data_IF_719940541878
#
_entry.id   IF_719940541878
#
_cell.length_a   1.000
_cell.length_b   1.000
_cell.length_c   1.000
_cell.angle_alpha   90.00
_cell.angle_beta   90.00
_cell.angle_gamma   90.00
#
_symmetry.space_group_name_H-M   'P 1'
#
loop_
_entity.id
_entity.type
_entity.pdbx_description
1 polymer ?
#
# COMPACT_ATOMS: atom_id res chain seq x y z
N UNK A 1 3.04 -4.62 -24.81
CA UNK A 1 4.40 -4.84 -24.39
C UNK A 1 4.20 -4.72 -23.19
N UNK A 2 4.96 -5.52 -22.29
CA UNK A 2 4.94 -5.20 -21.36
C UNK A 2 5.78 -4.06 -20.65
N UNK A 3 5.30 -3.40 -19.48
CA UNK A 3 5.41 -2.19 -19.25
C UNK A 3 5.09 -0.86 -19.82
N UNK A 4 4.37 -1.29 -21.29
CA UNK A 4 4.43 -0.26 -22.28
C UNK A 4 6.53 -0.22 -22.92
N UNK A 5 7.05 -1.16 -22.82
CA UNK A 5 7.91 -0.79 -23.93
C UNK A 5 7.94 -0.97 -25.10
N UNK A 6 8.42 -0.20 -25.99
CA UNK A 6 8.43 -0.29 -27.16
C UNK A 6 9.44 1.30 -28.15
N UNK A 7 9.33 1.20 -29.41
CA UNK A 7 10.36 2.53 -30.15
C UNK A 7 9.26 3.34 -29.57
N UNK A 8 10.21 4.58 -29.86
CA UNK A 8 10.22 6.36 -29.13
C UNK A 8 9.16 6.38 -27.85
N UNK A 9 7.49 6.53 -28.02
CA UNK A 9 6.70 6.75 -26.76
C UNK A 9 6.25 5.35 -26.78
N UNK A 10 6.61 4.30 -26.71
CA UNK A 10 6.65 2.99 -26.29
C UNK A 10 5.54 2.10 -27.02
N UNK A 11 4.34 1.36 -26.76
CA UNK A 11 3.27 0.29 -27.09
C UNK A 11 2.39 0.33 -25.87
N UNK A 12 1.19 0.01 -26.55
CA UNK A 12 0.32 -0.08 -25.50
C UNK A 12 0.52 -1.33 -24.23
N UNK A 13 0.59 -1.41 -23.15
CA UNK A 13 0.69 -1.86 -21.54
C UNK A 13 0.35 -3.05 -21.91
N UNK A 14 0.74 -4.14 -21.81
CA UNK A 14 -0.03 -5.59 -21.74
C UNK A 14 -0.76 -5.61 -20.42
N UNK A 15 -0.03 -5.43 -19.44
CA UNK A 15 -1.14 -5.45 -17.88
C UNK A 15 -2.07 -4.78 -17.80
N UNK A 16 -2.13 -3.25 -18.58
CA UNK A 16 -3.63 -2.66 -18.52
C UNK A 16 -4.51 -3.05 -19.24
N UNK A 17 -3.94 -3.69 -20.81
CA UNK A 17 -5.83 -4.33 -21.64
C UNK A 17 -5.42 -5.52 -20.73
N UNK A 18 -4.92 -6.17 -19.83
CA UNK A 18 -5.28 -7.98 -19.98
C UNK A 18 -6.04 -7.42 -18.60
N UNK A 19 -5.94 -6.33 -17.87
CA UNK A 19 -6.74 -5.95 -16.62
C UNK A 19 -7.49 -5.23 -16.59
N UNK A 20 -7.60 -4.24 -17.65
CA UNK A 20 -9.15 -3.50 -18.38
C UNK A 20 -10.10 -5.06 -18.59
N UNK A 21 -9.74 -5.91 -19.41
CA UNK A 21 -10.50 -6.94 -19.59
C UNK A 21 -10.77 -8.10 -18.88
N UNK A 22 -10.21 -8.24 -17.60
CA UNK A 22 -10.40 -8.37 -16.47
C UNK A 22 -11.39 -8.47 -15.68
N UNK A 23 -11.22 -6.99 -15.22
CA UNK A 23 -11.90 -6.40 -14.16
C UNK A 23 -13.43 -5.85 -15.12
N UNK A 24 -13.28 -6.02 -16.75
CA UNK A 24 -14.83 -5.52 -17.42
C UNK A 24 -14.71 -6.43 -17.79
N UNK A 25 -14.74 -7.79 -17.33
CA UNK A 25 -15.56 -8.96 -17.91
C UNK A 25 -16.96 -8.77 -18.36
N UNK A 26 -18.17 -8.06 -17.94
CA UNK A 26 -19.07 -7.49 -18.11
C UNK A 26 -19.55 -7.11 -18.71
N UNK A 27 -18.34 -6.30 -19.67
CA UNK A 27 -18.46 -5.06 -21.19
C UNK A 27 -17.97 -6.12 -21.97
N UNK A 28 -16.49 -6.60 -21.61
CA UNK A 28 -16.00 -6.80 -22.83
C UNK A 28 -16.60 -8.48 -23.59
N UNK A 29 -17.08 -8.74 -22.43
CA UNK A 29 -17.36 -10.58 -22.46
C UNK A 29 -16.39 -11.27 -23.36
N UNK A 30 -15.42 -10.90 -23.09
CA UNK A 30 -13.84 -12.12 -23.51
C UNK A 30 -13.39 -13.06 -22.54
N UNK A 31 -12.66 -14.00 -22.67
CA UNK A 31 -11.73 -14.80 -21.78
C UNK A 31 -10.32 -14.55 -22.51
N UNK A 32 -9.83 -14.96 -20.81
CA UNK A 32 -8.20 -14.61 -20.75
C UNK A 32 -7.65 -16.18 -20.26
N UNK A 33 -6.96 -16.18 -21.11
CA UNK A 33 -5.91 -17.39 -20.97
C UNK A 33 -4.78 -17.18 -20.18
N UNK A 34 -4.51 -16.12 -19.75
CA UNK A 34 -3.00 -15.10 -18.99
C UNK A 34 -3.33 -15.20 -17.36
N UNK A 35 -2.26 -15.81 -16.73
CA UNK A 35 -2.39 -15.78 -15.18
C UNK A 35 -1.71 -14.33 -14.91
N UNK A 36 -3.11 -14.15 -14.53
CA UNK A 36 -2.59 -12.22 -14.33
C UNK A 36 -1.72 -12.04 -12.83
N UNK A 37 -1.63 -13.29 -11.82
CA UNK A 37 -1.02 -13.50 -10.60
C UNK A 37 0.89 -12.89 -11.16
N UNK A 38 0.99 -13.04 -12.81
CA UNK A 38 2.90 -13.33 -12.70
C UNK A 38 2.74 -11.74 -13.45
N UNK A 39 1.65 -11.13 -13.64
CA UNK A 39 1.92 -9.41 -13.98
C UNK A 39 3.32 -8.93 -13.24
N UNK A 40 3.16 -8.78 -12.28
CA UNK A 40 3.86 -7.75 -11.43
C UNK A 40 5.60 -8.69 -11.37
N UNK A 41 5.65 -10.01 -11.67
CA UNK A 41 7.02 -10.68 -11.74
C UNK A 41 7.57 -10.16 -13.05
N UNK A 42 6.83 -10.35 -14.38
CA UNK A 42 7.05 -10.24 -15.38
C UNK A 42 7.55 -8.55 -15.40
N UNK A 43 7.11 -7.44 -14.84
CA UNK A 43 6.88 -6.58 -15.28
C UNK A 43 8.40 -5.81 -14.18
N UNK A 44 8.76 -6.63 -13.17
CA UNK A 44 10.30 -6.43 -12.46
C UNK A 44 11.04 -7.03 -13.43
N UNK A 45 11.26 -8.20 -13.83
CA UNK A 45 11.91 -8.86 -14.29
C UNK A 45 12.07 -8.37 -16.02
N UNK A 46 11.51 -7.64 -16.63
CA UNK A 46 11.80 -6.70 -18.10
C UNK A 46 12.39 -5.40 -17.45
N UNK A 47 11.85 -4.95 -16.31
CA UNK A 47 12.64 -3.81 -15.80
C UNK A 47 13.79 -3.92 -15.65
N UNK A 48 14.55 -5.25 -14.93
CA UNK A 48 15.66 -5.44 -14.41
C UNK A 48 16.18 -5.49 -15.35
N UNK A 49 15.93 -6.58 -16.53
CA UNK A 49 16.45 -6.87 -17.54
C UNK A 49 16.96 -5.95 -18.61
N UNK A 50 16.40 -4.20 -18.70
CA UNK A 50 16.34 -3.36 -19.54
C UNK A 50 17.03 -2.15 -19.01
N UNK A 51 16.58 -2.56 -17.77
CA UNK A 51 17.16 -0.97 -17.39
C UNK A 51 16.49 0.09 -17.07
N UNK A 52 15.12 -0.14 -17.51
CA UNK A 52 13.94 0.98 -17.52
C UNK A 52 13.32 0.60 -16.63
N UNK A 53 13.32 1.94 -15.59
CA UNK A 53 12.56 1.69 -14.00
C UNK A 53 10.81 2.20 -14.36
N UNK A 54 10.47 1.01 -14.00
CA UNK A 54 8.89 1.41 -13.89
C UNK A 54 8.44 2.59 -13.50
N UNK A 55 7.55 3.51 -13.69
CA UNK A 55 7.14 4.42 -12.70
C UNK A 55 6.22 4.51 -11.91
N UNK A 56 6.42 4.98 -10.16
CA UNK A 56 5.81 4.71 -9.28
C UNK A 56 4.10 4.83 -9.18
N UNK A 57 4.15 5.50 -10.08
CA UNK A 57 2.47 5.83 -10.90
C UNK A 57 2.18 4.99 -12.10
N UNK A 58 2.43 4.36 -11.99
CA UNK A 58 2.31 3.38 -13.19
C UNK A 58 1.31 2.37 -13.10
N UNK A 59 -0.12 2.37 -13.94
CA UNK A 59 -1.32 1.69 -13.69
C UNK A 59 -0.57 0.12 -13.41
N UNK A 60 -1.53 -0.82 -12.54
CA UNK A 60 -1.20 -1.78 -12.27
C UNK A 60 0.18 -2.46 -11.63
N UNK A 61 1.25 -2.20 -11.87
CA UNK A 61 2.56 -2.23 -11.74
C UNK A 61 3.37 -1.33 -10.99
N UNK A 62 2.97 -0.25 -11.01
CA UNK A 62 3.59 1.06 -10.33
C UNK A 62 3.52 0.65 -8.56
N UNK A 63 4.47 0.87 -7.90
CA UNK A 63 4.98 0.84 -6.61
C UNK A 63 3.75 1.74 -5.59
N UNK A 64 3.17 2.37 -6.35
CA UNK A 64 2.00 3.47 -5.65
C UNK A 64 0.46 3.06 -6.31
N UNK A 65 0.98 1.71 -7.22
CA UNK A 65 -0.80 1.53 -7.99
C UNK A 65 -1.41 0.62 -6.79
N UNK A 66 -1.28 0.19 -5.54
CA UNK A 66 -2.26 -0.30 -4.40
C UNK A 66 -1.90 0.52 -3.17
N UNK A 67 -0.88 1.26 -3.21
CA UNK A 67 -0.84 2.61 -1.98
C UNK A 67 -1.59 3.68 -1.90
N UNK A 68 -2.25 3.71 -0.27
CA UNK A 68 -3.73 4.45 -0.09
C UNK A 68 -2.75 5.63 1.40
N UNK A 69 -3.01 6.75 0.82
CA UNK A 69 -1.92 7.82 1.22
C UNK A 69 -3.16 8.50 1.94
N UNK A 70 -4.07 8.55 1.30
CA UNK A 70 -5.44 9.51 1.94
C UNK A 70 -6.06 8.94 2.88
N UNK A 71 -6.62 9.54 4.27
CA UNK A 71 -6.96 9.04 5.43
C UNK A 71 -8.64 8.97 5.17
N UNK A 72 -9.22 9.53 4.01
CA UNK A 72 -10.57 9.11 3.46
C UNK A 72 -10.13 8.14 2.77
N UNK A 73 -9.11 7.69 1.66
CA UNK A 73 -9.24 6.43 1.06
C UNK A 73 -9.20 5.22 1.81
N UNK A 74 -8.07 5.35 3.00
CA UNK A 74 -7.49 4.31 4.21
C UNK A 74 -9.05 3.72 4.70
N UNK A 75 -9.52 4.85 5.32
CA UNK A 75 -11.21 4.47 5.88
C UNK A 75 -11.96 4.07 4.97
N UNK A 76 -11.60 4.13 3.59
CA UNK A 76 -12.48 3.51 2.89
C UNK A 76 -12.42 2.27 2.12
N UNK A 77 -11.51 1.43 2.02
CA UNK A 77 -10.68 -0.06 2.26
C UNK A 77 -10.97 0.00 3.18
N UNK A 78 -11.02 0.02 4.32
CA UNK A 78 -11.29 -0.65 5.72
C UNK A 78 -12.19 -1.06 5.42
N UNK A 79 -13.57 -0.33 5.46
CA UNK A 79 -15.25 -0.09 5.77
C UNK A 79 -15.41 -1.37 4.14
N UNK A 80 -14.92 -0.96 3.02
CA UNK A 80 -15.67 -1.40 1.34
C UNK A 80 -14.60 -1.30 0.94
N UNK A 81 -13.45 -2.36 0.58
CA UNK A 81 -12.51 -2.40 0.10
C UNK A 81 -12.56 -2.24 -1.54
N UNK A 82 -14.37 -2.83 -1.65
CA UNK A 82 -14.46 -2.60 -3.40
C UNK A 82 -15.33 -1.37 -3.84
N UNK A 83 -15.23 -0.56 -2.82
CA UNK A 83 -15.40 1.14 -2.99
C UNK A 83 -14.42 1.77 -3.79
N UNK A 84 -13.19 1.22 -3.22
CA UNK A 84 -12.23 2.18 -3.86
C UNK A 84 -10.82 1.25 -4.93
N UNK A 85 -11.33 -0.18 -4.83
CA UNK A 85 -10.64 -1.12 -5.50
C UNK A 85 -11.25 -2.02 -6.62
N UNK A 86 -11.17 -1.38 -7.87
CA UNK A 86 -12.12 -2.48 -8.50
C UNK A 86 -10.97 -3.69 -8.95
N UNK A 87 -9.82 -3.74 -8.33
CA UNK A 87 -8.70 -4.97 -8.45
C UNK A 87 -8.67 -5.00 -7.63
N UNK A 88 -7.77 -6.54 -7.27
CA UNK A 88 -7.10 -6.70 -5.72
C UNK A 88 -5.60 -7.21 -6.23
N UNK A 89 -4.96 -6.72 -5.11
CA UNK A 89 -3.34 -6.08 -5.41
C UNK A 89 -2.79 -7.54 -5.89
N UNK A 90 -3.40 -8.67 -4.94
CA UNK A 90 -2.70 -10.13 -5.45
C UNK A 90 -3.19 -10.48 -6.55
N UNK A 91 -4.18 -10.20 -7.43
CA UNK A 91 -4.55 -10.28 -8.84
C UNK A 91 -3.54 -10.29 -9.69
N UNK A 92 -2.51 -9.41 -9.17
CA UNK A 92 -1.63 -9.02 -10.52
C UNK A 92 -0.08 -9.44 -9.89
N UNK A 93 -0.43 -10.55 -8.58
CA UNK A 93 1.45 -10.72 -7.90
C UNK A 93 1.41 -9.61 -6.84
N UNK A 94 1.40 -8.47 -6.49
CA UNK A 94 1.18 -7.54 -5.48
C UNK A 94 0.66 -8.96 -3.82
N UNK A 95 1.63 -9.11 -3.17
CA UNK A 95 1.48 -9.35 -1.72
C UNK A 95 0.41 -9.59 -0.88
N UNK A 96 -0.12 -7.72 -0.88
CA UNK A 96 -1.18 -7.29 -0.31
C UNK A 96 -1.49 -5.55 -0.87
N UNK A 97 -2.36 -5.30 -0.47
CA UNK A 97 -2.73 -3.88 -0.26
C UNK A 97 -1.73 -3.12 0.92
N UNK A 98 -0.88 -2.01 0.14
CA UNK A 98 -0.26 -1.34 1.13
C UNK A 98 -0.24 -0.49 1.88
N UNK A 99 -1.45 0.10 2.89
CA UNK A 99 -1.71 1.02 3.20
C UNK A 99 0.03 2.04 3.78
N UNK A 100 0.24 2.80 3.47
CA UNK A 100 1.18 3.48 3.28
C UNK A 100 1.12 4.93 4.40
N UNK A 101 1.51 4.76 5.49
CA UNK A 101 1.25 5.61 6.72
C UNK A 101 1.82 6.71 6.48
N UNK A 102 1.10 8.21 6.66
CA UNK A 102 2.20 9.63 6.66
C UNK A 102 1.23 10.88 6.80
N UNK A 103 0.93 11.74 7.13
CA UNK A 103 0.76 13.14 7.10
C UNK A 103 -0.74 13.02 6.84
N UNK A 104 -1.71 12.84 6.08
CA UNK A 104 -2.76 12.43 5.89
C UNK A 104 -3.10 11.04 6.37
N UNK A 105 -2.47 10.49 6.67
CA UNK A 105 -3.26 9.04 7.32
C UNK A 105 -3.94 9.40 8.39
N UNK A 106 -5.43 8.43 8.71
CA UNK A 106 -6.32 8.95 9.86
C UNK A 106 -5.69 8.05 11.01
N UNK A 107 -6.53 8.07 12.01
CA UNK A 107 -6.39 7.40 13.46
C UNK A 107 -6.62 5.97 12.95
N UNK A 108 -7.48 5.60 12.08
CA UNK A 108 -8.15 3.94 11.43
C UNK A 108 -6.79 3.20 10.82
N UNK A 109 -6.47 4.35 10.02
CA UNK A 109 -5.04 3.24 9.38
C UNK A 109 -3.77 3.33 10.45
N UNK A 110 -3.88 3.87 11.35
CA UNK A 110 -2.94 3.94 12.29
C UNK A 110 -3.03 3.00 12.79
N UNK A 111 -4.52 2.79 13.27
CA UNK A 111 -4.51 1.45 14.22
C UNK A 111 -4.84 -0.28 13.82
N UNK A 112 -4.90 0.04 12.54
CA UNK A 112 -4.73 -1.12 11.55
C UNK A 112 -3.42 -1.36 11.53
N UNK A 113 -2.54 -0.10 11.02
CA UNK A 113 -0.90 -0.92 11.09
C UNK A 113 -0.68 -1.69 12.26
N UNK A 114 -0.83 -0.93 13.48
CA UNK A 114 -0.48 -1.70 14.95
C UNK A 114 -0.87 -3.39 14.74
N UNK A 115 -2.29 -3.09 14.42
CA UNK A 115 -2.58 -4.87 14.52
C UNK A 115 -1.69 -5.78 13.83
N UNK A 116 -1.60 -5.12 12.29
CA UNK A 116 -0.51 -5.81 11.38
C UNK A 116 0.59 -6.19 11.93
N UNK A 117 1.26 -5.31 13.02
CA UNK A 117 2.67 -5.21 12.98
C UNK A 117 2.50 -6.12 14.74
N UNK A 118 1.34 -6.73 15.05
CA UNK A 118 1.01 -7.09 16.27
C UNK A 118 1.08 -6.40 17.58
N UNK A 119 1.10 -5.66 17.36
CA UNK A 119 1.20 -4.45 18.53
C UNK A 119 -0.13 -3.58 19.51
N UNK A 120 -0.39 -4.61 20.55
CA UNK A 120 -1.72 -4.33 20.78
C UNK A 120 -0.85 -3.33 22.11
N UNK A 121 -1.88 -2.45 22.52
CA UNK A 121 -1.65 -0.96 23.14
C UNK A 121 -3.06 -1.61 24.42
N UNK A 122 -2.92 -0.87 25.34
CA UNK A 122 -4.21 -1.64 26.48
C UNK A 122 -4.93 -0.51 26.43
N UNK A 123 -4.87 0.69 26.30
CA UNK A 123 -5.99 1.33 26.42
C UNK A 123 -5.93 2.35 25.26
N UNK A 124 -7.67 2.77 25.02
CA UNK A 124 -7.85 3.89 23.91
C UNK A 124 -6.92 5.50 23.97
N UNK A 125 -6.68 5.58 25.43
CA UNK A 125 -5.30 6.99 25.67
C UNK A 125 -4.26 6.33 25.12
N UNK A 126 -3.55 5.34 25.13
CA UNK A 126 -2.63 5.11 24.62
C UNK A 126 -1.90 4.99 23.28
N UNK A 127 -3.31 4.45 22.73
CA UNK A 127 -3.54 4.88 21.09
C UNK A 127 -3.64 6.07 20.50
N UNK A 128 -3.95 7.16 21.30
CA UNK A 128 -4.34 8.22 21.23
C UNK A 128 -2.76 8.87 21.17
N UNK A 129 -2.04 8.68 22.22
CA UNK A 129 -0.87 9.16 22.71
C UNK A 129 -0.41 9.05 21.47
N UNK A 130 0.05 7.59 21.10
CA UNK A 130 1.09 7.16 20.09
C UNK A 130 0.90 7.79 18.64
N UNK A 131 -0.86 8.21 18.64
CA UNK A 131 -1.52 8.74 17.34
C UNK A 131 -1.05 9.84 17.06
N UNK A 132 -0.38 11.01 18.36
CA UNK A 132 -0.45 11.93 18.13
C UNK A 132 1.30 12.27 17.82
N UNK A 133 2.34 11.53 18.57
CA UNK A 133 3.34 11.19 18.25
C UNK A 133 4.09 10.59 16.81
N UNK A 134 2.98 9.41 16.16
CA UNK A 134 3.00 9.59 14.86
C UNK A 134 2.51 11.02 14.21
N UNK A 135 1.71 11.43 14.36
CA UNK A 135 1.15 12.72 13.85
C UNK A 135 2.52 13.71 13.24
N UNK A 136 3.51 14.05 14.65
CA UNK A 136 4.30 14.98 15.09
C UNK A 136 5.48 14.26 14.24
N UNK A 137 5.71 12.83 13.71
CA UNK A 137 6.61 12.26 12.88
C UNK A 137 6.23 12.67 11.18
N UNK A 138 5.22 12.40 11.31
CA UNK A 138 4.67 12.44 9.98
C UNK A 138 4.94 14.01 9.32
N UNK A 139 4.58 15.06 10.01
CA UNK A 139 4.64 16.10 9.60
C UNK A 139 6.89 16.37 9.70
N UNK A 140 7.72 15.83 9.65
CA UNK A 140 9.04 15.80 9.80
C UNK A 140 9.15 15.26 8.77
N UNK A 141 8.84 13.54 8.40
CA UNK A 141 9.17 12.66 7.94
C UNK A 141 8.46 12.59 6.65
N UNK A 142 8.40 12.13 5.28
CA UNK A 142 7.84 12.19 3.96
C UNK A 142 7.23 10.42 4.32
N UNK A 143 7.89 9.81 4.63
CA UNK A 143 7.40 8.31 4.49
C UNK A 143 8.04 7.67 5.26
N UNK A 144 7.12 7.03 6.41
CA UNK A 144 7.25 6.33 7.89
C UNK A 144 6.94 4.99 7.69
N UNK A 145 7.86 4.29 8.07
CA UNK A 145 8.35 2.29 8.07
C UNK A 145 7.95 2.13 9.30
N UNK A 146 7.50 1.14 9.13
CA UNK A 146 7.41 0.11 10.53
C UNK A 146 8.09 0.12 11.46
N UNK A 147 9.36 0.09 11.34
CA UNK A 147 10.34 0.36 12.33
C UNK A 147 10.42 1.65 13.31
N UNK A 148 9.68 2.83 12.71
CA UNK A 148 9.58 4.20 13.18
C UNK A 148 8.17 3.80 14.18
N UNK A 149 7.25 3.16 13.57
CA UNK A 149 5.82 2.62 14.34
C UNK A 149 6.26 2.23 16.13
N UNK A 150 7.32 1.33 15.60
CA UNK A 150 7.41 0.63 16.41
C UNK A 150 8.72 1.42 17.55
N UNK A 151 9.43 1.93 17.57
CA UNK A 151 10.07 2.66 17.93
C UNK A 151 9.05 4.10 18.84
N UNK A 152 8.34 4.28 18.06
CA UNK A 152 7.61 5.00 18.81
C UNK A 152 6.66 4.74 19.89
N UNK A 153 6.50 3.55 19.84
CA UNK A 153 5.43 2.94 20.57
C UNK A 153 6.43 1.79 22.09
N UNK A 154 7.79 1.60 21.92
CA UNK A 154 8.55 1.05 22.43
C UNK A 154 9.34 2.04 23.47
N UNK A 155 9.56 2.88 22.93
CA UNK A 155 9.25 4.22 23.87
C UNK A 155 8.26 4.90 25.10
N UNK A 156 6.88 4.35 24.86
CA UNK A 156 5.79 4.24 25.66
C UNK A 156 6.14 3.47 27.07
N UNK A 157 6.15 1.88 26.38
CA UNK A 157 6.35 0.96 27.48
C UNK A 157 7.72 1.20 28.72
N UNK A 158 8.53 1.77 28.27
CA UNK A 158 9.90 2.54 29.04
C UNK A 158 9.25 2.93 29.67
N UNK A 159 8.53 4.37 29.31
CA UNK A 159 8.46 5.22 30.37
C UNK A 159 6.79 5.02 31.95
N UNK A 160 6.00 3.67 31.12
CA UNK A 160 4.75 3.04 32.00
C UNK A 160 5.87 2.46 32.90
N UNK A 161 6.83 1.68 33.21
CA UNK A 161 7.80 1.10 33.77
C UNK A 161 8.23 1.77 34.94
N UNK A 162 8.75 3.64 34.43
CA UNK A 162 9.42 4.20 34.90
C UNK A 162 8.68 4.88 36.28
N UNK A 163 7.40 5.14 35.90
CA UNK A 163 6.42 5.46 37.27
C UNK A 163 5.63 4.51 38.26
N UNK A 164 5.92 3.55 38.18
CA UNK A 164 5.69 2.48 39.23
C UNK A 164 6.31 2.20 39.73
N UNK A 165 7.62 2.63 39.57
CA UNK A 165 8.14 2.50 40.92
C UNK A 165 9.02 4.28 41.28
N UNK A 166 8.08 4.89 42.11
CA UNK A 166 8.29 5.71 42.44
C UNK A 166 6.89 5.97 43.61
#
# INVERSE_FOLDING_TARGET
TINGLGERAGNCSLEEVVMAVKTRRDYFNLALNIDTTQILSASRMVSQTTGFAVQPNKAVVGANAFAHASGIHQDGVLKARDTYEIMRAEDVGWSANKIVLGKLSGRNAFKQRLQELGIALESEADVNTAFAKFKELADRKSEIFDEDILALVSDESVTHEQEHFR
#
